data_IF_652534102280
#
_entry.id   IF_652534102280
#
_cell.length_a   1.000
_cell.length_b   1.000
_cell.length_c   1.000
_cell.angle_alpha   90.00
_cell.angle_beta   90.00
_cell.angle_gamma   90.00
#
_symmetry.space_group_name_H-M   'P 1'
#
loop_
_entity.id
_entity.type
_entity.pdbx_description
1 polymer ?
#
# COMPACT_ATOMS: atom_id res chain seq x y z
N UNK A 1 6.02 17.04 -30.87
CA UNK A 1 6.51 16.67 -29.86
C UNK A 1 5.53 17.49 -28.90
N UNK A 2 5.07 16.54 -27.77
CA UNK A 2 3.72 17.00 -26.77
C UNK A 2 4.62 16.91 -25.56
N UNK A 3 5.54 17.92 -25.04
CA UNK A 3 6.03 18.34 -23.89
C UNK A 3 4.87 18.68 -22.58
N UNK A 4 4.52 17.70 -21.92
CA UNK A 4 3.25 17.25 -20.69
C UNK A 4 4.27 18.65 -19.36
N UNK A 5 3.51 19.84 -19.65
CA UNK A 5 3.33 20.47 -18.10
C UNK A 5 3.35 19.47 -17.34
N UNK A 6 4.52 19.40 -16.42
CA UNK A 6 4.69 19.43 -15.04
C UNK A 6 3.52 19.26 -14.16
N UNK A 7 2.40 18.24 -13.82
CA UNK A 7 1.32 18.28 -12.94
C UNK A 7 1.70 19.29 -11.82
N UNK A 8 1.14 20.19 -11.40
CA UNK A 8 1.46 21.09 -10.19
C UNK A 8 0.54 20.36 -9.05
N UNK A 9 1.43 20.11 -8.10
CA UNK A 9 1.04 19.55 -6.91
C UNK A 9 0.53 20.34 -5.95
N UNK A 10 -0.92 20.66 -6.13
CA UNK A 10 -1.71 21.24 -5.43
C UNK A 10 -1.88 21.31 -4.14
N UNK A 11 -0.96 21.81 -3.15
CA UNK A 11 -0.97 21.70 -1.80
C UNK A 11 -2.39 21.45 -1.09
N UNK A 12 -3.26 21.95 -1.84
CA UNK A 12 -4.48 21.45 -0.89
C UNK A 12 -5.02 20.06 -1.45
N UNK A 13 -4.60 19.13 -2.03
CA UNK A 13 -5.15 17.92 -2.43
C UNK A 13 -3.63 16.82 -1.39
N UNK A 14 -3.32 17.21 -0.44
CA UNK A 14 -2.55 16.18 0.62
C UNK A 14 -3.43 14.85 -0.01
N UNK A 15 -2.55 13.48 -0.06
CA UNK A 15 -3.51 11.82 -0.17
C UNK A 15 -2.62 11.42 0.50
N UNK A 16 -2.73 10.26 1.42
CA UNK A 16 -2.46 9.51 1.80
C UNK A 16 -1.22 8.49 0.68
N UNK A 17 0.14 8.28 1.06
CA UNK A 17 1.04 7.47 0.50
C UNK A 17 1.64 7.19 1.29
N UNK A 18 1.96 6.67 2.32
CA UNK A 18 2.63 6.25 3.01
C UNK A 18 2.05 5.20 3.77
N UNK A 19 2.97 3.94 4.41
CA UNK A 19 2.00 2.79 5.74
C UNK A 19 1.25 3.31 6.49
N UNK A 20 0.30 2.95 6.82
CA UNK A 20 -0.87 3.59 7.76
C UNK A 20 -0.13 3.44 9.28
N UNK A 21 -0.31 4.21 9.80
CA UNK A 21 0.62 4.04 11.60
C UNK A 21 0.45 2.57 12.09
N UNK A 22 1.54 2.06 12.48
CA UNK A 22 1.86 0.36 13.36
C UNK A 22 1.56 -0.48 12.27
N UNK A 23 1.44 -0.02 10.48
CA UNK A 23 1.21 -1.42 10.15
C UNK A 23 1.91 -1.14 8.84
N UNK A 24 2.06 -1.95 7.98
CA UNK A 24 2.78 -2.47 6.50
C UNK A 24 1.76 -3.05 5.74
N UNK A 25 2.24 -2.79 4.26
CA UNK A 25 1.32 -3.56 2.93
C UNK A 25 2.37 -5.06 3.06
N UNK A 26 1.28 -6.16 3.27
CA UNK A 26 2.11 -7.36 2.60
C UNK A 26 1.61 -7.70 1.35
N UNK A 27 1.82 -9.17 0.71
CA UNK A 27 1.53 -9.88 -0.51
C UNK A 27 1.63 -11.00 0.00
N UNK A 28 0.34 -11.64 -0.16
CA UNK A 28 0.41 -13.13 -0.71
C UNK A 28 0.29 -13.85 -2.14
N UNK A 29 1.01 -15.00 -2.64
CA UNK A 29 0.92 -14.98 -3.43
C UNK A 29 0.97 -16.60 -3.47
N UNK A 30 -0.29 -17.35 -4.01
CA UNK A 30 -1.04 -18.17 -4.37
C UNK A 30 0.39 -19.50 -5.29
N UNK A 31 0.76 -20.84 -4.52
CA UNK A 31 1.86 -21.32 -5.31
C UNK A 31 1.45 -21.83 -6.52
N UNK A 32 0.33 -21.96 -6.83
CA UNK A 32 -0.31 -22.14 -8.58
C UNK A 32 -0.09 -21.14 -9.42
N UNK A 33 -0.04 -19.41 -9.09
CA UNK A 33 -0.15 -18.80 -9.89
C UNK A 33 0.78 -17.66 -9.05
N UNK A 34 1.75 -17.58 -8.79
CA UNK A 34 2.78 -16.88 -8.49
C UNK A 34 3.15 -15.45 -8.85
N UNK A 35 2.62 -15.06 -10.51
CA UNK A 35 2.65 -13.39 -10.31
C UNK A 35 1.30 -12.73 -9.79
N UNK A 36 0.43 -13.55 -9.21
CA UNK A 36 -0.91 -12.66 -8.63
C UNK A 36 0.06 -12.61 -7.34
N UNK A 37 0.11 -10.79 -6.54
CA UNK A 37 0.37 -10.40 -5.75
C UNK A 37 -1.33 -9.99 -5.07
N UNK A 38 -2.27 -10.69 -3.78
CA UNK A 38 -2.95 -11.06 -3.48
C UNK A 38 -2.89 -9.73 -1.90
N UNK A 39 -3.02 -8.56 -2.00
CA UNK A 39 -2.74 -7.75 -0.88
C UNK A 39 -3.41 -7.85 0.28
N UNK A 40 -2.83 -7.32 1.61
CA UNK A 40 -3.19 -7.80 2.94
C UNK A 40 -2.26 -6.60 3.34
N UNK A 41 -3.51 -6.26 5.05
CA UNK A 41 -2.24 -4.97 5.61
C UNK A 41 -1.84 -6.16 6.81
N UNK A 42 -0.43 -5.61 7.17
CA UNK A 42 0.35 -6.48 8.57
C UNK A 42 0.34 -5.29 9.93
N UNK A 43 -0.39 -5.55 11.23
CA UNK A 43 -0.66 -4.92 12.06
C UNK A 43 0.21 -5.42 13.15
N UNK A 44 1.24 -4.82 13.38
CA UNK A 44 2.43 -4.94 14.36
C UNK A 44 1.92 -4.52 15.55
N UNK A 45 1.79 -5.57 16.60
CA UNK A 45 1.29 -5.55 17.76
C UNK A 45 2.46 -5.35 19.03
N UNK A 46 2.51 -4.63 19.95
CA UNK A 46 3.48 -4.57 20.95
C UNK A 46 4.26 -5.63 21.42
N UNK A 47 3.72 -7.24 21.15
CA UNK A 47 3.99 -8.41 22.13
C UNK A 47 4.87 -9.11 20.43
N UNK A 48 5.58 -8.32 19.44
CA UNK A 48 6.28 -9.08 18.74
C UNK A 48 5.68 -9.71 18.16
N UNK A 49 4.09 -9.96 17.72
CA UNK A 49 3.26 -10.93 16.87
C UNK A 49 2.63 -9.49 15.90
N UNK A 50 1.79 -10.35 14.65
CA UNK A 50 1.34 -9.27 14.20
C UNK A 50 -0.36 -9.69 14.03
N UNK A 51 -1.01 -9.61 12.93
CA UNK A 51 -2.54 -9.97 12.66
C UNK A 51 -2.57 -9.11 11.01
N UNK A 52 -2.87 -9.76 10.25
CA UNK A 52 -3.29 -9.62 9.02
C UNK A 52 -5.15 -9.42 8.61
N UNK A 53 -4.68 -8.70 7.80
CA UNK A 53 -6.63 -7.87 7.70
C UNK A 53 -6.12 -7.68 5.99
N UNK A 54 -7.79 -7.72 5.44
CA UNK A 54 -8.17 -7.41 4.14
C UNK A 54 -7.52 -5.87 4.11
N UNK A 55 -7.01 -5.58 2.23
CA UNK A 55 -6.37 -4.56 2.52
C UNK A 55 -7.16 -3.91 0.90
N UNK A 56 -7.99 -2.85 1.07
CA UNK A 56 -8.39 -2.14 -0.15
C UNK A 56 -7.87 -1.09 -0.52
N UNK A 57 -6.61 -0.98 0.22
CA UNK A 57 -6.14 0.79 -0.01
C UNK A 57 -5.00 1.32 -1.84
N UNK A 58 -5.30 -0.73 -1.93
CA UNK A 58 -4.40 -0.24 -3.17
C UNK A 58 -3.12 0.27 -3.00
N UNK A 59 -2.31 0.54 -4.17
CA UNK A 59 -1.32 1.20 -4.15
C UNK A 59 -0.52 2.46 -3.24
N UNK A 60 -1.70 2.91 -3.03
CA UNK A 60 -1.18 4.48 -2.10
C UNK A 60 -1.04 4.18 -0.54
N UNK A 61 -0.80 3.09 0.18
CA UNK A 61 -0.09 3.11 1.25
C UNK A 61 1.13 1.41 1.29
N UNK A 62 1.43 1.64 -0.35
CA UNK A 62 2.73 0.87 -0.07
C UNK A 62 3.95 1.28 -0.31
#
# INVERSE_FOLDING_TARGET
MNSKAPIATDKSRIITRTPLSGSHKVYLSPSNQPSIKVPLRQIDLTNGSHISVYDTSGPYTD
#
